data_IF_991575654295
#
_entry.id   IF_991575654295
#
_cell.length_a   1.000
_cell.length_b   1.000
_cell.length_c   1.000
_cell.angle_alpha   90.00
_cell.angle_beta   90.00
_cell.angle_gamma   90.00
#
_symmetry.space_group_name_H-M   'P 1'
#
loop_
_entity.id
_entity.type
_entity.pdbx_description
1 polymer ?
#
# COMPACT_ATOMS: atom_id res chain seq x y z
N UNK A 1 -4.52 10.75 7.63
CA UNK A 1 -5.31 9.59 8.72
C UNK A 1 -5.06 8.32 8.52
N UNK A 2 -4.79 7.57 7.61
CA UNK A 2 -4.42 6.37 7.70
C UNK A 2 -2.77 6.25 8.80
N UNK A 3 -1.76 6.84 8.36
CA UNK A 3 -0.68 6.94 8.99
C UNK A 3 -0.35 7.74 10.43
N UNK A 4 -2.30 7.97 11.01
CA UNK A 4 -1.89 8.36 12.70
C UNK A 4 -2.58 7.02 12.96
N UNK A 5 -3.51 5.97 12.27
CA UNK A 5 -4.26 4.70 12.72
C UNK A 5 -3.32 3.76 13.32
N UNK A 6 -2.63 3.69 12.41
CA UNK A 6 -1.29 2.71 12.77
C UNK A 6 -0.03 2.95 13.43
N UNK A 7 0.23 2.32 14.35
CA UNK A 7 1.11 2.14 15.13
C UNK A 7 2.26 1.44 14.36
N UNK A 8 3.43 2.00 14.15
CA UNK A 8 4.99 1.89 13.68
C UNK A 8 4.85 -0.41 13.96
N UNK A 9 5.07 -0.29 13.01
CA UNK A 9 5.26 -2.09 12.63
C UNK A 9 6.18 -2.13 13.98
N UNK A 10 6.31 -3.27 14.78
CA UNK A 10 7.70 -3.73 15.04
C UNK A 10 8.49 -4.83 15.01
N UNK A 11 8.34 -5.88 13.94
CA UNK A 11 8.82 -6.27 13.75
C UNK A 11 8.15 -7.76 12.44
N UNK A 12 8.46 -8.64 11.76
CA UNK A 12 7.80 -9.72 11.29
C UNK A 12 7.01 -10.42 12.10
N UNK A 13 7.83 -11.14 13.48
CA UNK A 13 7.24 -11.50 14.47
C UNK A 13 5.76 -10.90 15.06
N UNK A 14 5.72 -9.91 15.09
CA UNK A 14 4.75 -9.16 15.50
C UNK A 14 3.75 -8.91 14.69
N UNK A 15 3.82 -9.08 13.51
CA UNK A 15 2.97 -8.50 12.04
C UNK A 15 1.26 -9.00 12.70
N UNK A 16 1.30 -10.05 13.15
CA UNK A 16 -0.18 -10.28 13.59
C UNK A 16 -0.91 -9.35 14.57
N UNK A 17 -0.42 -9.20 15.96
CA UNK A 17 -0.22 -8.64 16.92
C UNK A 17 -0.57 -7.14 16.93
N UNK A 18 0.64 -6.51 15.73
CA UNK A 18 0.35 -5.57 15.32
C UNK A 18 -1.25 -4.73 14.84
N UNK A 19 -1.32 -6.18 13.96
CA UNK A 19 -2.31 -5.95 12.83
C UNK A 19 -3.92 -5.37 13.96
N UNK A 20 -4.12 -6.32 14.97
CA UNK A 20 -4.66 -7.01 16.60
C UNK A 20 -4.71 -5.67 16.68
N UNK A 21 -3.63 -5.14 17.15
CA UNK A 21 -3.95 -3.95 18.24
C UNK A 21 -3.49 -2.23 17.34
N UNK A 22 -4.36 -2.15 16.02
CA UNK A 22 -3.70 -1.24 16.08
C UNK A 22 -5.13 0.11 16.07
N UNK A 23 -4.67 1.11 16.37
CA UNK A 23 -5.60 2.00 17.21
C UNK A 23 -6.82 2.53 15.71
N UNK A 24 -6.78 2.06 14.68
CA UNK A 24 -7.63 1.58 13.75
C UNK A 24 -9.18 0.83 14.46
N UNK A 25 -9.08 -0.19 15.23
CA UNK A 25 -9.69 -1.26 15.69
C UNK A 25 -9.82 -0.97 17.18
N UNK A 26 -9.48 0.38 17.60
CA UNK A 26 -10.13 1.05 18.92
C UNK A 26 -10.97 1.91 18.68
N UNK A 27 -12.30 1.35 19.00
CA UNK A 27 -13.60 2.44 19.18
C UNK A 27 -13.28 3.11 20.22
N UNK A 28 -12.59 3.71 21.10
CA UNK A 28 -12.41 4.39 22.06
C UNK A 28 -11.69 5.63 21.63
N UNK A 29 -10.65 4.95 20.97
CA UNK A 29 -9.47 5.91 20.77
C UNK A 29 -9.97 7.01 19.42
N UNK A 30 -10.72 6.22 18.06
CA UNK A 30 -11.83 6.51 16.86
C UNK A 30 -12.85 7.31 17.72
N UNK A 31 -13.33 7.21 18.55
CA UNK A 31 -14.36 8.22 18.95
C UNK A 31 -13.71 9.43 19.38
N UNK A 32 -12.85 9.22 20.69
CA UNK A 32 -12.24 10.62 21.20
C UNK A 32 -11.37 11.27 20.14
N UNK A 33 -11.02 10.98 19.34
CA UNK A 33 -10.59 11.55 18.24
C UNK A 33 -11.20 12.14 16.78
N UNK A 34 -12.89 11.75 17.17
CA UNK A 34 -13.72 11.81 16.30
C UNK A 34 -13.36 11.41 14.46
N UNK A 35 -12.68 10.24 14.43
CA UNK A 35 -12.47 9.30 13.31
C UNK A 35 -13.45 8.62 13.12
N UNK A 36 -14.05 8.61 11.84
CA UNK A 36 -14.74 7.48 11.68
C UNK A 36 -15.21 6.43 12.26
N UNK A 37 -16.05 5.71 12.52
CA UNK A 37 -15.90 4.12 12.95
C UNK A 37 -15.62 3.21 11.96
N UNK A 38 -14.72 2.33 12.14
CA UNK A 38 -14.33 1.10 11.53
C UNK A 38 -14.81 0.21 11.22
N UNK A 39 -15.01 0.02 10.08
CA UNK A 39 -16.22 -1.26 9.95
C UNK A 39 -15.41 -2.91 10.33
N UNK A 40 -14.33 -3.00 10.53
CA UNK A 40 -13.86 -3.89 10.58
C UNK A 40 -12.46 -3.99 10.02
N UNK A 41 -11.64 -5.55 9.97
CA UNK A 41 -10.50 -5.00 8.79
C UNK A 41 -10.56 -6.29 8.19
N UNK A 42 -10.84 -6.15 6.61
CA UNK A 42 -11.27 -7.13 5.80
C UNK A 42 -10.37 -8.85 6.29
N UNK A 43 -10.83 -9.68 5.80
CA UNK A 43 -10.03 -11.04 6.25
C UNK A 43 -8.79 -10.82 5.24
N UNK A 44 -8.86 -10.61 4.18
CA UNK A 44 -7.64 -10.30 3.20
C UNK A 44 -6.12 -9.96 3.74
N UNK A 45 -6.39 -9.32 4.84
CA UNK A 45 -5.22 -8.89 5.59
C UNK A 45 -4.50 -9.78 6.12
N UNK A 46 -5.37 -11.04 6.27
CA UNK A 46 -4.34 -12.15 6.90
C UNK A 46 -3.22 -12.84 6.31
N UNK A 47 -3.38 -12.15 4.73
CA UNK A 47 -2.48 -12.72 3.73
C UNK A 47 -0.75 -12.29 4.10
N UNK A 48 -1.32 -11.25 4.88
CA UNK A 48 0.50 -10.18 4.66
C UNK A 48 0.60 -10.50 6.91
N UNK A 49 -0.73 -10.66 7.07
CA UNK A 49 -0.53 -10.65 8.95
C UNK A 49 -0.45 -11.73 9.85
N UNK A 50 0.03 -12.84 9.21
CA UNK A 50 -0.21 -14.22 9.81
C UNK A 50 1.06 -15.09 9.25
N UNK A 51 1.48 -16.18 10.12
CA UNK A 51 2.14 -17.01 9.93
C UNK A 51 1.26 -18.19 9.45
N UNK A 52 -0.17 -18.12 9.74
CA UNK A 52 -0.82 -19.31 9.32
C UNK A 52 -1.24 -19.07 8.18
N UNK A 53 -1.05 -18.81 7.04
CA UNK A 53 -1.40 -18.61 5.77
C UNK A 53 -1.35 -19.80 5.41
N UNK A 54 -0.75 -21.08 5.51
CA UNK A 54 -0.66 -22.18 4.46
C UNK A 54 -1.84 -23.09 5.49
N UNK A 55 -1.50 -22.48 6.81
CA UNK A 55 -2.51 -24.16 7.67
C UNK A 55 -3.84 -23.57 7.48
N UNK A 56 -4.37 -22.60 7.20
CA UNK A 56 -5.69 -22.15 7.19
C UNK A 56 -6.14 -22.01 5.77
N UNK A 57 -4.91 -22.13 4.73
CA UNK A 57 -5.52 -23.15 3.10
C UNK A 57 -6.04 -24.65 3.33
N UNK A 58 -5.24 -25.57 4.40
CA UNK A 58 -5.86 -26.82 3.92
C UNK A 58 -7.36 -26.99 4.68
N UNK A 59 -7.98 -26.01 5.58
CA UNK A 59 -9.18 -26.41 6.11
C UNK A 59 -9.10 -27.45 6.47
N UNK A 60 -10.48 -27.58 7.56
CA UNK A 60 -10.39 -28.74 8.31
C UNK A 60 -10.62 -28.43 10.10
N UNK A 61 -9.59 -27.60 10.09
CA UNK A 61 -8.58 -27.47 11.51
C UNK A 61 -9.03 -26.14 12.21
N UNK A 62 -10.03 -24.98 11.17
CA UNK A 62 -9.99 -24.11 11.27
C UNK A 62 -11.64 -23.51 10.76
N UNK A 63 -12.03 -24.78 10.61
CA UNK A 63 -13.66 -24.72 10.00
C UNK A 63 -14.24 -23.45 8.92
N UNK A 64 -13.33 -22.84 7.71
CA UNK A 64 -13.26 -22.14 6.93
C UNK A 64 -14.74 -22.29 6.25
N UNK A 65 -14.57 -23.49 6.12
CA UNK A 65 -15.75 -23.53 4.59
C UNK A 65 -17.15 -24.13 5.22
N UNK A 66 -17.20 -24.34 6.37
CA UNK A 66 -18.72 -24.67 6.96
C UNK A 66 -19.48 -24.47 5.81
N UNK A 67 -19.42 -23.11 5.73
CA UNK A 67 -20.91 -22.36 4.84
C UNK A 67 -20.02 -22.76 3.57
N UNK A 68 -21.13 -23.14 2.27
CA UNK A 68 -21.12 -23.23 0.91
C UNK A 68 -20.72 -21.92 0.54
N UNK A 69 -19.49 -21.43 0.57
CA UNK A 69 -19.30 -20.27 -0.31
C UNK A 69 -18.86 -20.53 -2.09
N UNK A 70 -19.68 -20.01 -2.78
CA UNK A 70 -18.65 -20.70 -4.37
C UNK A 70 -17.72 -20.58 -4.60
N UNK A 71 -16.70 -21.73 -4.61
CA UNK A 71 -15.43 -21.17 -5.04
C UNK A 71 -15.10 -20.11 -6.10
N UNK A 72 -14.06 -18.92 -5.87
CA UNK A 72 -14.42 -18.39 -7.14
C UNK A 72 -14.22 -18.85 -8.54
N UNK A 73 -14.79 -18.69 -9.44
CA UNK A 73 -15.20 -19.00 -10.85
C UNK A 73 -13.35 -19.10 -11.50
N UNK A 74 -12.70 -18.05 -11.12
CA UNK A 74 -11.86 -17.31 -12.17
C UNK A 74 -10.66 -18.25 -11.68
N UNK A 75 -9.64 -19.03 -13.04
CA UNK A 75 -8.90 -19.20 -12.76
C UNK A 75 -7.73 -18.96 -11.72
N UNK A 76 -6.98 -19.72 -10.66
CA UNK A 76 -6.44 -19.47 -9.57
C UNK A 76 -4.62 -20.07 -9.80
N UNK A 77 -4.01 -19.37 -10.62
CA UNK A 77 -2.51 -20.06 -10.90
C UNK A 77 -1.91 -21.32 -9.78
N UNK A 78 -1.97 -20.29 -8.79
CA UNK A 78 -1.05 -20.98 -7.28
C UNK A 78 -1.64 -22.35 -7.12
N UNK A 79 -3.31 -22.17 -7.22
CA UNK A 79 -3.99 -23.58 -6.84
C UNK A 79 -3.65 -24.51 -7.81
N UNK A 80 -4.14 -24.15 -9.31
CA UNK A 80 -4.35 -25.26 -9.95
C UNK A 80 -3.20 -25.69 -10.71
N UNK A 81 -1.97 -25.47 -10.38
CA UNK A 81 -0.54 -26.39 -10.19
C UNK A 81 -0.68 -27.61 -8.61
N UNK A 82 -1.82 -27.88 -8.48
CA UNK A 82 -1.52 -28.67 -7.59
C UNK A 82 -2.64 -29.74 -7.82
N UNK A 83 -2.70 -30.86 -7.11
CA UNK A 83 -3.30 -31.81 -7.46
C UNK A 83 -5.31 -31.80 -7.62
N UNK A 84 -5.86 -31.68 -8.02
CA UNK A 84 -6.66 -31.14 -8.66
C UNK A 84 -7.95 -31.08 -7.02
N UNK A 85 -7.92 -32.06 -6.74
CA UNK A 85 -8.85 -32.14 -4.88
C UNK A 85 -8.26 -30.87 -4.23
N UNK A 86 -7.03 -31.25 -4.03
CA UNK A 86 -6.28 -30.31 -3.02
C UNK A 86 -6.09 -28.99 -3.38
N UNK A 87 -6.28 -28.47 -4.53
CA UNK A 87 -5.93 -27.73 -5.55
C UNK A 87 -7.75 -26.32 -5.18
N UNK A 88 -8.33 -27.42 -5.44
CA UNK A 88 -9.58 -26.94 -5.52
C UNK A 88 -10.23 -26.64 -4.19
N UNK A 89 -9.46 -27.78 -2.52
CA UNK A 89 -10.02 -27.41 -1.27
C UNK A 89 -9.27 -26.25 -0.99
N UNK A 90 -7.71 -25.93 -1.26
CA UNK A 90 -7.20 -24.81 -0.64
C UNK A 90 -7.89 -23.83 -0.76
N UNK A 91 -7.83 -23.26 -2.72
CA UNK A 91 -8.79 -22.21 -3.23
C UNK A 91 -9.69 -22.13 -2.35
N UNK A 92 -10.83 -22.55 -2.02
CA UNK A 92 -12.54 -22.28 -1.20
C UNK A 92 -11.91 -21.95 0.12
N UNK A 93 -10.68 -22.92 1.11
CA UNK A 93 -10.58 -22.11 2.09
C UNK A 93 -10.10 -20.48 2.02
N UNK A 94 -8.99 -20.14 1.25
CA UNK A 94 -8.70 -18.91 0.92
C UNK A 94 -9.33 -18.10 0.32
N UNK A 95 -10.95 -18.99 -0.65
CA UNK A 95 -11.47 -17.23 -0.77
C UNK A 95 -12.32 -17.37 -0.05
N UNK A 96 -12.89 -17.97 1.30
CA UNK A 96 -13.64 -17.55 2.62
C UNK A 96 -12.66 -17.09 3.48
N UNK A 97 -11.78 -17.49 3.67
CA UNK A 97 -10.64 -16.38 4.74
C UNK A 97 -10.74 -14.76 4.22
N UNK A 98 -10.71 -14.47 2.49
CA UNK A 98 -10.43 -13.45 1.74
C UNK A 98 -11.55 -12.79 2.38
N UNK A 99 -12.81 -13.27 2.73
CA UNK A 99 -14.85 -12.98 2.43
C UNK A 99 -15.04 -12.35 4.21
N UNK A 100 -14.49 -13.24 4.58
CA UNK A 100 -14.89 -12.86 6.38
C UNK A 100 -13.82 -11.82 7.62
N UNK A 101 -14.42 -11.00 8.26
CA UNK A 101 -13.45 -9.83 9.15
C UNK A 101 -12.28 -10.56 9.34
N UNK A 102 -11.32 -10.06 9.47
CA UNK A 102 -10.13 -10.60 9.90
C UNK A 102 -10.04 -11.16 11.18
N UNK A 103 -10.66 -10.01 12.53
CA UNK A 103 -11.08 -10.48 13.86
C UNK A 103 -11.32 -12.24 14.03
N UNK A 104 -12.45 -12.51 13.02
CA UNK A 104 -13.14 -13.82 13.02
C UNK A 104 -12.23 -14.82 12.43
N UNK A 105 -10.99 -14.49 11.75
CA UNK A 105 -10.66 -15.51 11.78
C UNK A 105 -9.34 -15.56 12.55
N UNK A 106 -8.64 -14.43 12.81
CA UNK A 106 -7.85 -14.46 13.89
C UNK A 106 -8.43 -15.26 15.54
N UNK A 107 -10.05 -15.08 15.55
CA UNK A 107 -10.80 -15.92 16.70
C UNK A 107 -10.26 -17.37 16.23
N UNK A 108 -10.60 -17.94 15.35
CA UNK A 108 -10.56 -19.42 14.72
C UNK A 108 -8.57 -19.36 14.97
N UNK A 109 -8.09 -18.87 14.50
CA UNK A 109 -6.59 -19.52 15.11
C UNK A 109 -6.55 -19.88 16.52
N UNK A 110 -7.00 -18.51 17.33
CA UNK A 110 -7.17 -18.76 19.04
C UNK A 110 -7.43 -20.01 19.18
N UNK A 111 -8.96 -20.09 18.69
CA UNK A 111 -9.46 -21.22 19.59
C UNK A 111 -9.05 -22.48 19.45
N UNK A 112 -8.40 -22.28 18.21
CA UNK A 112 -7.57 -24.06 17.93
C UNK A 112 -6.30 -24.12 18.42
N UNK A 113 -5.53 -23.22 19.03
CA UNK A 113 -4.90 -23.15 19.85
C UNK A 113 -4.67 -23.01 21.10
N UNK A 114 -5.84 -22.69 21.53
CA UNK A 114 -6.10 -22.93 22.83
C UNK A 114 -5.60 -21.37 23.67
N UNK A 115 -5.90 -20.29 22.79
CA UNK A 115 -4.81 -18.95 23.65
C UNK A 115 -6.12 -18.21 23.22
N UNK A 116 -5.78 -17.01 23.52
CA UNK A 116 -6.32 -15.29 23.38
C UNK A 116 -6.37 -14.94 22.17
N UNK A 117 -6.90 -13.64 21.50
CA UNK A 117 -6.71 -12.95 20.43
C UNK A 117 -5.77 -12.20 20.62
N UNK A 118 -5.13 -11.55 21.66
CA UNK A 118 -4.20 -10.86 21.61
C UNK A 118 -2.58 -11.99 22.43
N UNK A 119 -3.10 -12.74 22.37
CA UNK A 119 -1.78 -14.28 22.88
C UNK A 119 -1.10 -14.29 21.85
N UNK A 120 -2.07 -14.55 20.38
CA UNK A 120 -1.22 -14.92 19.46
C UNK A 120 -0.58 -14.32 18.47
N UNK A 121 1.04 -14.44 18.71
CA UNK A 121 1.73 -13.65 18.47
C UNK A 121 2.57 -14.08 16.72
N UNK A 122 1.83 -14.87 16.34
CA UNK A 122 2.89 -15.84 15.18
C UNK A 122 2.18 -14.92 13.94
N UNK A 123 2.86 -13.74 13.86
CA UNK A 123 3.34 -13.15 12.66
C UNK A 123 4.02 -14.09 11.16
N UNK A 124 4.57 -13.54 10.96
CA UNK A 124 5.56 -14.11 9.55
C UNK A 124 6.53 -15.22 10.15
N UNK A 125 6.55 -16.63 9.32
CA UNK A 125 7.44 -17.41 9.78
C UNK A 125 8.35 -18.22 9.09
N UNK A 126 9.59 -18.93 9.03
CA UNK A 126 10.28 -19.67 8.34
C UNK A 126 9.40 -20.04 7.29
N UNK A 127 8.56 -20.75 8.03
CA UNK A 127 7.39 -21.41 6.63
C UNK A 127 6.54 -20.50 5.09
N UNK A 128 6.97 -19.23 5.48
CA UNK A 128 6.20 -18.28 4.74
C UNK A 128 7.20 -17.50 3.61
N UNK A 129 8.96 -18.27 3.84
CA UNK A 129 9.85 -18.15 2.80
C UNK A 129 10.49 -19.06 2.39
N UNK A 130 10.42 -19.85 2.97
CA UNK A 130 11.11 -21.56 3.38
C UNK A 130 10.66 -22.47 3.05
N UNK A 131 10.65 -23.36 2.28
CA UNK A 131 10.27 -24.73 1.99
C UNK A 131 10.10 -25.66 3.56
N UNK A 132 9.54 -26.56 4.10
CA UNK A 132 10.04 -27.50 5.38
C UNK A 132 10.55 -28.15 5.03
N UNK A 133 10.36 -28.66 3.57
CA UNK A 133 11.55 -30.16 3.06
C UNK A 133 12.78 -30.13 2.68
N UNK A 134 13.57 -28.56 2.26
CA UNK A 134 15.09 -28.70 1.96
C UNK A 134 15.42 -27.22 2.55
N UNK A 135 14.53 -26.90 3.34
CA UNK A 135 14.63 -24.67 3.40
C UNK A 135 15.03 -24.14 2.13
N UNK A 136 14.73 -24.61 0.54
CA UNK A 136 14.99 -23.70 -0.24
C UNK A 136 13.94 -22.86 -0.42
N UNK A 137 14.26 -21.58 -0.66
CA UNK A 137 12.82 -20.27 -1.05
C UNK A 137 11.47 -21.07 -1.82
N UNK A 138 10.74 -20.54 -1.24
CA UNK A 138 9.02 -20.23 -1.71
C UNK A 138 8.20 -19.23 -1.34
N UNK A 139 7.44 -18.89 -2.26
CA UNK A 139 6.69 -17.81 -2.16
C UNK A 139 5.05 -19.05 -1.91
N UNK A 140 4.47 -18.25 -1.33
CA UNK A 140 3.33 -19.04 -0.06
C UNK A 140 2.07 -18.13 -0.56
N UNK A 141 2.04 -17.17 -0.74
CA UNK A 141 0.95 -16.12 -1.23
C UNK A 141 0.27 -16.34 -2.71
N UNK A 142 -1.30 -16.95 -2.43
CA UNK A 142 -1.69 -16.88 -3.78
C UNK A 142 -1.65 -15.73 -4.25
N UNK A 143 -2.05 -14.47 -4.15
CA UNK A 143 -2.29 -13.35 -5.05
C UNK A 143 -0.69 -12.92 -5.83
N UNK A 144 0.27 -13.23 -5.21
CA UNK A 144 1.32 -12.88 -5.68
C UNK A 144 2.22 -13.69 -7.06
N UNK A 145 1.51 -14.97 -6.62
CA UNK A 145 2.04 -15.98 -7.83
C UNK A 145 0.45 -15.63 -9.03
N UNK A 146 -0.51 -15.11 -8.32
CA UNK A 146 -1.21 -14.95 -9.71
C UNK A 146 -0.95 -14.21 -10.76
N UNK A 147 -0.23 -12.78 -9.61
CA UNK A 147 -0.06 -11.53 -10.14
C UNK A 147 0.95 -11.94 -11.22
N UNK A 148 2.13 -12.86 -10.76
CA UNK A 148 3.26 -13.03 -11.16
C UNK A 148 3.20 -13.54 -12.83
N UNK A 149 1.82 -14.55 -13.10
CA UNK A 149 1.67 -15.82 -13.74
C UNK A 149 1.26 -14.68 -15.60
N UNK A 150 0.37 -14.05 -14.52
CA UNK A 150 -0.17 -12.52 -15.18
C UNK A 150 0.82 -11.54 -16.04
N UNK A 151 1.94 -11.47 -15.17
CA UNK A 151 2.97 -10.73 -15.79
C UNK A 151 4.11 -11.75 -16.87
N UNK A 152 3.86 -13.39 -17.36
CA UNK A 152 4.13 -13.94 -17.82
C UNK A 152 5.01 -15.26 -17.13
N UNK A 153 5.26 -14.85 -15.54
CA UNK A 153 5.98 -16.53 -15.06
C UNK A 153 5.39 -17.60 -14.91
N UNK A 154 5.34 -18.37 -14.51
CA UNK A 154 4.90 -19.68 -14.61
C UNK A 154 4.79 -20.12 -12.80
N UNK A 155 3.93 -20.61 -12.31
CA UNK A 155 3.11 -20.81 -11.29
C UNK A 155 4.24 -22.04 -11.47
N UNK A 156 4.17 -22.59 -9.93
CA UNK A 156 4.94 -23.84 -9.47
C UNK A 156 4.51 -24.54 -8.03
N UNK A 157 4.49 -25.74 -8.08
CA UNK A 157 3.81 -26.43 -7.11
C UNK A 157 4.61 -26.39 -5.57
N UNK A 158 5.86 -26.74 -6.02
CA UNK A 158 7.09 -26.51 -5.11
C UNK A 158 7.42 -25.28 -3.87
N UNK A 159 7.97 -23.96 -5.24
CA UNK A 159 8.23 -22.89 -4.80
C UNK A 159 7.37 -21.72 -5.16
N UNK A 160 6.17 -22.08 -5.43
CA UNK A 160 5.09 -21.45 -5.67
C UNK A 160 5.30 -20.27 -6.85
N UNK A 161 6.88 -20.51 -7.95
CA UNK A 161 6.88 -19.87 -9.19
C UNK A 161 7.96 -20.23 -9.50
N UNK A 162 8.13 -20.86 -10.84
CA UNK A 162 9.76 -20.65 -11.35
C UNK A 162 10.08 -19.46 -11.81
N UNK A 163 11.01 -19.39 -10.56
CA UNK A 163 12.28 -17.87 -10.96
C UNK A 163 13.88 -18.60 -10.47
N UNK A 164 14.61 -17.87 -10.66
CA UNK A 164 16.22 -18.25 -10.34
C UNK A 164 15.89 -17.95 -8.85
N UNK A 165 17.08 -18.21 -8.26
CA UNK A 165 17.94 -18.04 -6.78
C UNK A 165 17.62 -16.58 -6.47
N UNK A 166 17.84 -15.83 -7.32
CA UNK A 166 18.20 -14.68 -7.28
C UNK A 166 17.55 -13.98 -7.33
N UNK A 167 16.13 -13.93 -8.01
CA UNK A 167 14.67 -13.35 -8.11
C UNK A 167 14.32 -13.68 -6.77
N UNK A 168 13.91 -15.30 -6.32
CA UNK A 168 13.12 -15.36 -5.07
C UNK A 168 13.80 -15.26 -3.82
N UNK A 169 14.92 -14.28 -3.77
CA UNK A 169 15.73 -13.66 -2.57
C UNK A 169 14.74 -12.22 -2.86
N UNK A 170 14.32 -11.70 -3.54
CA UNK A 170 13.37 -10.63 -3.47
C UNK A 170 11.66 -11.00 -3.14
N UNK A 171 11.43 -12.00 -4.17
CA UNK A 171 10.29 -12.44 -4.05
C UNK A 171 9.13 -13.12 -3.02
N UNK A 172 10.24 -13.20 -2.05
CA UNK A 172 9.95 -13.81 -0.70
C UNK A 172 9.57 -12.92 0.17
N UNK A 173 9.93 -11.32 -0.40
CA UNK A 173 9.55 -10.18 -0.18
C UNK A 173 8.36 -9.87 -0.54
N UNK A 174 8.16 -9.59 -2.05
CA UNK A 174 7.35 -8.88 -2.54
C UNK A 174 5.98 -9.25 -2.69
N UNK A 175 5.66 -11.03 -1.67
CA UNK A 175 4.51 -11.31 -1.93
C UNK A 175 3.59 -10.48 -0.82
N UNK A 176 4.37 -9.36 -0.27
CA UNK A 176 3.56 -8.86 1.21
C UNK A 176 4.14 -7.16 1.04
N UNK A 177 5.48 -7.08 0.38
CA UNK A 177 5.52 -5.42 0.46
C UNK A 177 5.00 -5.23 -0.70
N UNK A 178 3.79 -4.76 -1.42
CA UNK A 178 3.28 -4.72 -2.99
C UNK A 178 2.09 -4.01 -2.17
N UNK A 179 1.87 -3.20 -3.53
CA UNK A 179 0.34 -2.53 -3.83
C UNK A 179 -0.54 -3.95 -3.96
N UNK A 180 -1.68 -3.48 -3.27
CA UNK A 180 -2.83 -4.90 -3.29
C UNK A 180 -4.18 -4.38 -3.26
N UNK A 181 -5.25 -4.80 -4.29
CA UNK A 181 -6.41 -4.57 -3.73
C UNK A 181 -7.66 -5.99 -3.34
N UNK A 182 -8.18 -5.70 -2.91
CA UNK A 182 -9.43 -6.75 -3.31
C UNK A 182 -10.36 -6.76 -4.36
N UNK A 183 -10.78 -7.93 -4.99
CA UNK A 183 -11.23 -8.14 -6.10
C UNK A 183 -12.38 -9.02 -5.94
N UNK A 184 -13.66 -8.57 -7.11
CA UNK A 184 -14.72 -9.10 -6.87
C UNK A 184 -15.83 -8.97 -5.94
N UNK A 185 -16.69 -10.29 -5.88
CA UNK A 185 -17.88 -9.79 -4.58
C UNK A 185 -17.36 -10.63 -3.72
N UNK A 186 -16.35 -11.50 -3.55
CA UNK A 186 -15.81 -12.38 -2.29
C UNK A 186 -14.56 -11.56 -1.79
N UNK A 187 -14.21 -10.28 -2.32
CA UNK A 187 -13.07 -9.68 -1.49
C UNK A 187 -11.52 -9.96 -1.67
N UNK A 188 -11.38 -10.49 -2.85
CA UNK A 188 -10.37 -11.69 -2.65
C UNK A 188 -9.01 -10.67 -3.43
N UNK A 189 -8.15 -10.57 -2.64
CA UNK A 189 -6.64 -10.27 -2.55
C UNK A 189 -6.45 -10.46 -4.03
N UNK A 190 -5.72 -8.97 -4.67
CA UNK A 190 -5.06 -9.45 -6.05
C UNK A 190 -3.87 -8.01 -5.79
N UNK A 191 -3.03 -8.09 -6.75
CA UNK A 191 -1.84 -7.16 -7.16
C UNK A 191 -2.29 -6.21 -8.59
N UNK A 192 -2.65 -5.31 -8.60
CA UNK A 192 -3.02 -4.51 -9.72
C UNK A 192 -1.79 -4.39 -11.02
N UNK A 193 -1.45 -5.54 -10.83
CA UNK A 193 0.01 -5.67 -12.42
C UNK A 193 -0.61 -6.44 -13.63
N UNK A 194 -1.72 -6.23 -13.98
CA UNK A 194 -2.14 -7.04 -15.23
C UNK A 194 -1.61 -6.45 -15.96
N UNK A 195 -1.04 -4.67 -16.30
CA UNK A 195 -0.35 -4.27 -16.94
C UNK A 195 1.54 -4.27 -16.84
N UNK A 196 1.67 -4.54 -15.99
CA UNK A 196 3.25 -4.22 -15.96
C UNK A 196 3.75 -6.34 -16.14
N UNK A 197 4.44 -5.70 -17.21
CA UNK A 197 4.89 -7.42 -18.36
C UNK A 197 6.03 -7.34 -17.31
N UNK A 198 6.52 -9.26 -17.58
CA UNK A 198 7.47 -9.42 -17.06
C UNK A 198 9.16 -8.52 -18.35
N UNK A 199 9.93 -8.15 -17.26
CA UNK A 199 11.18 -7.61 -18.06
C UNK A 199 11.35 -6.06 -18.28
N UNK A 200 9.99 -6.01 -18.22
CA UNK A 200 9.94 -4.37 -18.06
C UNK A 200 9.89 -3.64 -16.30
N UNK A 201 10.58 -2.59 -15.91
CA UNK A 201 10.41 -1.47 -14.50
C UNK A 201 8.73 -1.40 -14.85
N UNK A 202 8.39 -1.10 -13.45
CA UNK A 202 7.23 -0.90 -13.24
C UNK A 202 7.38 0.52 -13.82
N UNK A 203 5.82 1.33 -14.27
CA UNK A 203 5.49 2.68 -14.24
C UNK A 203 4.30 2.73 -13.59
N UNK A 204 4.13 3.96 -12.86
CA UNK A 204 2.75 4.17 -12.16
C UNK A 204 1.92 4.28 -12.97
N UNK A 205 1.56 4.71 -14.60
CA UNK A 205 0.98 4.46 -15.28
C UNK A 205 0.42 3.13 -15.68
N UNK A 206 0.60 1.84 -14.97
CA UNK A 206 0.62 0.54 -15.02
C UNK A 206 -0.97 0.73 -14.14
N UNK A 207 -1.04 1.39 -12.94
CA UNK A 207 -2.02 1.60 -11.76
C UNK A 207 -2.73 1.99 -12.80
N UNK A 208 -3.04 3.55 -13.72
CA UNK A 208 -3.84 4.31 -14.14
C UNK A 208 -5.02 3.18 -14.66
N UNK A 209 -3.79 2.45 -15.86
CA UNK A 209 -4.76 1.78 -16.34
C UNK A 209 -5.66 0.16 -15.91
N UNK A 210 -5.10 -0.10 -14.53
CA UNK A 210 -5.65 -0.94 -14.01
C UNK A 210 -7.08 -0.14 -13.69
N UNK A 211 -6.61 0.48 -12.93
CA UNK A 211 -8.28 1.21 -12.23
C UNK A 211 -8.62 2.12 -12.95
N UNK A 212 -8.28 2.29 -13.87
CA UNK A 212 -9.57 3.19 -14.96
C UNK A 212 -10.12 1.61 -15.83
N UNK A 213 -9.77 0.20 -15.78
CA UNK A 213 -10.12 -0.37 -16.26
C UNK A 213 -11.48 -1.10 -14.94
N UNK A 214 -10.45 -1.22 -13.93
CA UNK A 214 -11.95 -1.60 -12.84
C UNK A 214 -12.86 -0.57 -12.74
N UNK A 215 -12.81 0.64 -13.43
CA UNK A 215 -13.55 1.51 -13.10
C UNK A 215 -15.09 1.44 -14.09
N UNK A 216 -14.37 0.86 -15.13
CA UNK A 216 -15.55 0.78 -16.44
C UNK A 216 -16.20 -0.45 -16.50
N UNK A 217 -15.52 -1.61 -15.25
CA UNK A 217 -16.60 -2.92 -15.28
C UNK A 217 -17.69 -2.40 -14.14
N UNK A 218 -18.45 -3.27 -14.77
CA UNK A 218 -19.51 -3.35 -14.30
C UNK A 218 -19.38 -3.82 -12.50
N UNK A 219 -18.80 -5.16 -12.25
CA UNK A 219 -18.26 -5.79 -11.20
C UNK A 219 -17.06 -5.05 -10.52
N UNK A 220 -16.51 -4.10 -11.20
CA UNK A 220 -15.20 -3.82 -11.07
C UNK A 220 -14.33 -2.93 -9.79
N UNK A 221 -13.69 -3.32 -8.80
CA UNK A 221 -13.14 -1.79 -7.88
C UNK A 221 -13.22 -0.68 -8.29
N UNK A 222 -14.16 -0.10 -7.68
CA UNK A 222 -14.33 1.62 -7.95
C UNK A 222 -13.73 2.64 -7.13
N UNK A 223 -13.56 2.12 -5.77
CA UNK A 223 -12.85 3.11 -4.82
C UNK A 223 -12.52 3.06 -3.56
N UNK A 224 -11.62 2.81 -2.89
CA UNK A 224 -12.20 2.89 -1.10
C UNK A 224 -12.54 3.40 -0.40
N UNK A 225 -12.97 5.17 -0.69
CA UNK A 225 -13.52 6.06 -0.25
C UNK A 225 -14.01 7.03 -1.10
N UNK A 226 -15.15 7.65 -0.71
CA UNK A 226 -15.66 9.05 -1.35
C UNK A 226 -14.84 10.31 -0.49
N UNK A 227 -13.99 10.95 -0.74
CA UNK A 227 -13.77 12.22 0.30
C UNK A 227 -14.68 13.16 0.17
N UNK A 228 -14.62 13.54 1.35
CA UNK A 228 -15.39 14.13 2.63
C UNK A 228 -15.63 15.40 1.88
N UNK A 229 -14.37 16.22 1.18
CA UNK A 229 -15.00 17.50 1.28
C UNK A 229 -15.14 17.85 -0.68
N UNK A 230 -14.50 17.09 -1.55
CA UNK A 230 -14.66 17.14 -2.81
C UNK A 230 -15.65 15.87 -3.54
N UNK A 231 -16.17 14.80 -2.92
CA UNK A 231 -16.85 14.06 -3.49
C UNK A 231 -15.83 13.01 -4.19
N UNK A 232 -14.73 13.56 -4.57
CA UNK A 232 -13.78 11.97 -5.33
C UNK A 232 -13.61 10.97 -5.07
N UNK A 233 -13.79 9.88 -6.03
CA UNK A 233 -13.57 8.61 -5.76
C UNK A 233 -12.17 8.40 -5.62
N UNK A 234 -11.62 8.08 -4.48
CA UNK A 234 -10.00 7.43 -4.11
C UNK A 234 -9.81 6.51 -3.61
N UNK A 235 -8.73 5.98 -4.15
CA UNK A 235 -7.79 5.05 -4.22
C UNK A 235 -6.59 4.78 -3.02
N UNK A 236 -6.78 4.49 -2.30
CA UNK A 236 -5.47 4.13 -1.19
C UNK A 236 -4.28 3.12 -1.94
N UNK A 237 -3.20 3.75 -1.24
CA UNK A 237 -2.16 3.08 -1.71
C UNK A 237 -1.36 2.62 -0.56
N UNK A 238 -1.02 0.93 -0.08
CA UNK A 238 -0.64 0.11 0.68
C UNK A 238 1.32 0.47 0.46
N UNK A 239 1.78 -0.27 0.10
CA UNK A 239 2.86 -0.57 0.40
C UNK A 239 3.66 -0.99 -1.13
N UNK A 240 4.49 -0.01 -2.13
CA UNK A 240 4.86 -0.08 -2.93
C UNK A 240 6.15 -0.30 -3.18
N UNK A 241 6.73 -0.91 -2.37
CA UNK A 241 8.30 -1.72 -2.38
C UNK A 241 8.64 -2.45 -3.92
N UNK A 242 7.72 -3.20 -4.00
CA UNK A 242 7.90 -4.18 -4.94
C UNK A 242 7.75 -3.46 -6.52
N UNK A 243 6.89 -2.34 -6.65
CA UNK A 243 7.08 -1.59 -7.51
C UNK A 243 8.18 -0.94 -7.70
N UNK A 244 7.95 0.01 -6.94
CA UNK A 244 9.44 1.01 -6.80
C UNK A 244 10.77 0.52 -6.97
N UNK A 245 11.24 -0.47 -6.11
CA UNK A 245 12.27 -1.51 -6.39
C UNK A 245 12.53 -1.79 -7.83
N UNK A 246 11.45 -2.41 -8.77
CA UNK A 246 11.89 -2.63 -9.93
C UNK A 246 12.28 -1.73 -10.71
N UNK A 247 12.33 -0.42 -10.68
CA UNK A 247 12.73 0.83 -11.00
C UNK A 247 14.27 0.89 -11.17
N UNK A 248 14.88 0.69 -9.48
CA UNK A 248 15.75 1.99 -9.30
C UNK A 248 17.08 1.23 -9.44
N UNK A 249 18.37 1.85 -9.64
CA UNK A 249 19.34 0.97 -10.21
C UNK A 249 19.80 0.13 -10.06
N UNK A 250 19.54 -0.62 -8.56
CA UNK A 250 19.56 -1.93 -7.78
C UNK A 250 18.98 -3.00 -7.71
N UNK A 251 17.90 -2.71 -8.14
CA UNK A 251 16.95 -3.66 -8.86
C UNK A 251 16.70 -4.34 -10.18
N UNK A 252 17.58 -3.28 -11.27
CA UNK A 252 17.47 -3.20 -12.73
C UNK A 252 18.86 -3.89 -13.01
N UNK A 253 19.77 -3.81 -11.93
CA UNK A 253 21.42 -4.34 -11.87
C UNK A 253 20.69 -5.93 -11.10
N UNK A 254 20.00 -6.48 -10.64
CA UNK A 254 19.54 -7.77 -10.08
C UNK A 254 20.36 -7.88 -8.81
N UNK A 255 20.36 -6.82 -7.90
CA UNK A 255 20.42 -6.85 -6.67
C UNK A 255 19.45 -6.91 -6.17
N UNK A 256 19.00 -7.91 -5.03
CA UNK A 256 17.73 -8.19 -4.12
C UNK A 256 17.73 -7.49 -2.98
N UNK A 257 16.00 -7.69 -2.44
CA UNK A 257 16.00 -7.23 -1.66
C UNK A 257 16.65 -7.82 -0.24
N UNK A 258 16.97 -8.98 -0.36
CA UNK A 258 17.80 -9.53 0.95
C UNK A 258 19.16 -9.33 0.40
N UNK A 259 19.76 -8.94 -0.56
CA UNK A 259 21.14 -8.29 -0.58
C UNK A 259 21.29 -6.85 0.79
N UNK A 260 20.44 -6.23 0.68
CA UNK A 260 20.51 -5.10 1.39
C UNK A 260 19.54 -5.44 3.02
N UNK A 261 18.65 -6.28 2.82
CA UNK A 261 17.81 -6.27 4.70
C UNK A 261 18.56 -7.35 5.15
N UNK A 262 19.08 -8.51 4.43
CA UNK A 262 19.40 -9.46 5.20
C UNK A 262 21.05 -9.73 4.63
N UNK A 263 21.89 -8.84 5.00
CA UNK A 263 23.35 -9.19 4.62
C UNK A 263 23.93 -10.61 5.18
N UNK A 264 25.09 -10.88 4.57
CA UNK A 264 25.58 -11.91 5.33
C UNK A 264 26.70 -11.71 6.32
N UNK A 265 26.25 -12.30 7.08
CA UNK A 265 27.58 -12.52 8.71
C UNK A 265 27.89 -13.38 8.88
N UNK A 266 28.95 -13.64 9.66
CA UNK A 266 29.67 -14.88 10.15
C UNK A 266 29.16 -14.84 11.54
N UNK A 267 29.11 -16.80 11.34
CA UNK A 267 28.79 -17.73 12.42
C UNK A 267 29.66 -18.45 12.82
N UNK A 268 31.11 -18.45 13.43
CA UNK A 268 31.71 -18.99 13.38
C UNK A 268 32.58 -19.22 11.90
N UNK A 269 32.65 -20.42 11.27
CA UNK A 269 33.08 -20.58 10.39
C UNK A 269 31.78 -20.84 8.86
N UNK A 270 30.92 -20.53 9.93
CA UNK A 270 30.13 -20.13 8.36
C UNK A 270 29.23 -19.03 8.14
N UNK A 271 29.15 -18.98 6.92
CA UNK A 271 28.68 -17.19 6.13
C UNK A 271 27.03 -17.79 6.12
N UNK A 272 26.42 -17.14 7.18
CA UNK A 272 24.75 -17.06 6.86
C UNK A 272 23.56 -15.68 6.46
N UNK A 273 23.24 -15.77 6.06
CA UNK A 273 22.21 -14.97 5.75
C UNK A 273 21.76 -13.96 7.03
N UNK A 274 21.75 -13.08 7.22
CA UNK A 274 20.77 -12.32 8.31
C UNK A 274 19.55 -12.32 8.40
N UNK A 275 18.76 -12.94 9.35
CA UNK A 275 17.03 -12.66 9.62
C UNK A 275 16.28 -12.10 10.50
N UNK A 276 16.94 -10.61 10.79
CA UNK A 276 16.82 -10.03 12.20
C UNK A 276 15.94 -8.97 10.84
N UNK A 277 15.75 -8.88 9.72
CA UNK A 277 15.68 -8.23 8.16
C UNK A 277 15.15 -6.72 8.97
N UNK A 278 16.71 -5.91 9.21
CA UNK A 278 16.93 -4.78 9.84
C UNK A 278 16.55 -3.84 8.36
N UNK A 279 16.52 -2.26 9.12
CA UNK A 279 17.03 -1.63 8.33
C UNK A 279 18.33 -1.37 8.00
N UNK A 280 18.67 -1.65 6.30
CA UNK A 280 20.24 -1.29 5.83
C UNK A 280 21.38 -0.29 6.77
N UNK A 281 20.58 0.86 7.10
CA UNK A 281 21.08 1.35 7.87
C UNK A 281 22.11 1.11 9.38
N UNK A 282 21.06 0.13 9.61
CA UNK A 282 21.88 -0.24 10.93
C UNK A 282 23.06 -1.16 11.24
N UNK A 283 23.21 -2.05 9.61
CA UNK A 283 24.81 -2.09 9.24
C UNK A 283 25.24 -1.95 7.55
N UNK A 284 25.47 -0.75 7.86
CA UNK A 284 26.18 -0.27 6.54
C UNK A 284 27.43 -1.31 6.09
N UNK A 285 28.09 -1.79 6.50
CA UNK A 285 29.28 -2.40 6.33
C UNK A 285 29.12 -3.62 5.80
N UNK A 286 27.88 -4.59 6.68
CA UNK A 286 27.29 -5.61 5.85
C UNK A 286 26.60 -5.37 4.77
N UNK A 287 25.55 -4.28 4.75
CA UNK A 287 25.11 -4.01 3.46
C UNK A 287 25.48 -3.54 2.23
N UNK A 288 26.10 -2.70 2.38
CA UNK A 288 26.45 -2.19 1.46
C UNK A 288 27.66 -2.06 0.83
N UNK A 289 28.61 -2.06 2.07
CA UNK A 289 30.18 -2.06 1.29
C UNK A 289 30.56 -3.27 1.24
N UNK A 290 29.83 -4.30 1.10
CA UNK A 290 30.19 -5.39 0.33
C UNK A 290 30.17 -5.11 -1.59
N UNK A 291 29.73 -4.60 -1.65
CA UNK A 291 30.00 -4.00 -3.52
C UNK A 291 30.46 -2.47 -3.29
N UNK A 292 30.08 -1.52 -2.30
CA UNK A 292 30.58 -0.17 -2.18
C UNK A 292 31.74 0.20 -1.67
N UNK A 293 32.86 0.63 -2.28
CA UNK A 293 34.22 0.76 -1.99
C UNK A 293 34.47 2.40 -1.01
N UNK A 294 33.12 3.04 -1.13
CA UNK A 294 33.74 3.94 -0.48
C UNK A 294 32.95 3.89 1.09
N UNK A 295 33.42 4.89 2.18
CA UNK A 295 33.37 4.94 4.10
C UNK A 295 31.93 5.14 4.27
N UNK A 296 31.55 4.74 5.09
CA UNK A 296 30.15 4.47 5.51
C UNK A 296 29.47 6.14 5.87
N UNK A 297 30.43 6.91 5.94
CA UNK A 297 29.54 8.36 6.05
C UNK A 297 29.52 8.49 4.39
N UNK A 298 30.09 8.77 3.37
CA UNK A 298 30.04 8.64 2.14
C UNK A 298 28.45 8.39 1.86
N UNK A 299 28.26 6.90 2.06
CA UNK A 299 26.94 5.86 1.64
C UNK A 299 26.00 6.62 2.22
N UNK A 300 26.10 7.12 3.66
CA UNK A 300 24.86 7.82 4.65
C UNK A 300 24.76 8.91 4.27
N UNK A 301 25.43 9.87 3.81
CA UNK A 301 25.06 10.86 3.32
C UNK A 301 24.30 11.12 2.16
N UNK A 302 25.14 9.94 1.01
CA UNK A 302 24.13 9.82 -0.19
C UNK A 302 22.66 9.11 0.01
N UNK A 303 22.45 8.28 0.88
CA UNK A 303 20.79 8.31 1.56
C UNK A 303 20.54 8.88 1.69
N UNK A 304 21.00 10.12 2.45
CA UNK A 304 20.08 10.96 3.31
C UNK A 304 19.54 12.03 2.70
N UNK A 305 20.97 12.27 1.08
CA UNK A 305 20.32 12.97 0.06
C UNK A 305 19.12 12.76 -0.71
N UNK A 306 19.06 11.69 -0.90
CA UNK A 306 18.05 10.49 -1.87
C UNK A 306 17.04 10.92 -1.08
N UNK A 307 17.03 10.25 0.30
CA UNK A 307 15.83 10.77 0.97
C UNK A 307 14.79 11.65 1.58
N UNK A 308 15.55 13.13 1.92
CA UNK A 308 15.61 14.39 1.77
C UNK A 308 14.79 14.94 0.94
N UNK A 309 15.53 14.52 -0.31
CA UNK A 309 14.78 15.03 -1.44
C UNK A 309 13.56 14.68 -1.67
N UNK A 310 13.30 13.57 -1.45
CA UNK A 310 12.05 12.75 -1.94
C UNK A 310 11.27 13.27 -0.87
N UNK A 311 10.92 13.67 0.68
CA UNK A 311 10.60 14.43 1.71
C UNK A 311 10.19 15.94 1.01
N UNK A 312 10.98 16.33 0.65
CA UNK A 312 11.13 17.62 -0.18
C UNK A 312 9.83 17.78 -0.76
N UNK A 313 9.76 16.90 -2.47
CA UNK A 313 9.01 16.60 -3.57
C UNK A 313 7.90 16.20 -2.87
N UNK A 314 7.81 15.37 -1.91
CA UNK A 314 6.49 14.92 -1.26
C UNK A 314 5.78 16.22 -0.83
N UNK A 315 6.08 16.46 0.06
CA UNK A 315 5.59 17.86 0.72
C UNK A 315 5.09 19.04 -0.79
N UNK A 316 5.83 19.11 -1.47
CA UNK A 316 5.51 20.04 -2.50
C UNK A 316 4.46 19.45 -3.03
N UNK A 317 4.39 18.22 -3.46
CA UNK A 317 3.04 17.45 -4.00
C UNK A 317 1.99 17.38 -2.70
N UNK A 318 2.09 17.12 -1.70
CA UNK A 318 0.86 17.52 -1.26
C UNK A 318 0.11 18.93 -0.97
N UNK A 319 0.94 20.28 -0.17
CA UNK A 319 0.56 21.35 -0.53
C UNK A 319 -0.21 21.72 -2.28
N UNK A 320 0.41 20.93 -3.60
CA UNK A 320 -0.11 21.11 -4.48
C UNK A 320 -2.01 20.42 -4.28
N UNK A 321 -1.44 18.85 -4.25
CA UNK A 321 -3.24 18.44 -3.63
C UNK A 321 -4.20 19.14 -2.74
N UNK A 322 -3.67 19.78 -1.49
CA UNK A 322 -4.33 20.34 -0.58
C UNK A 322 -4.78 21.44 -1.41
N UNK A 323 -4.13 21.96 -2.36
CA UNK A 323 -4.79 23.59 -2.79
C UNK A 323 -5.79 22.88 -3.91
N UNK A 324 -5.79 21.88 -4.95
CA UNK A 324 -6.66 21.72 -5.58
C UNK A 324 -8.16 21.34 -4.81
N UNK A 325 -7.44 20.48 -3.25
CA UNK A 325 -8.98 19.87 -2.85
C UNK A 325 -9.68 20.80 -1.91
N UNK A 326 -8.60 22.34 -1.79
CA UNK A 326 -10.12 23.15 -1.11
C UNK A 326 -10.47 24.46 -2.11
N UNK A 327 -9.70 24.23 -3.76
CA UNK A 327 -10.41 24.81 -4.74
C UNK A 327 -11.75 23.99 -5.12
N UNK A 328 -11.67 23.08 -5.55
CA UNK A 328 -12.88 21.57 -5.02
C UNK A 328 -13.74 21.87 -4.24
N UNK A 329 -13.37 21.79 -2.86
CA UNK A 329 -14.63 22.03 -1.96
C UNK A 329 -14.99 23.92 -2.10
N UNK A 330 -14.41 24.82 -2.25
CA UNK A 330 -14.59 26.31 -3.08
C UNK A 330 -15.99 26.11 -3.67
N UNK A 331 -15.48 25.18 -5.00
CA UNK A 331 -16.30 25.46 -5.76
C UNK A 331 -17.92 24.48 -5.90
N UNK A 332 -17.85 23.28 -5.32
CA UNK A 332 -18.57 22.61 -4.60
C UNK A 332 -19.56 23.25 -3.87
N UNK A 333 -19.60 24.01 -2.77
CA UNK A 333 -20.15 24.96 -2.44
C UNK A 333 -20.47 26.31 -2.83
N UNK A 334 -20.48 26.79 -4.13
CA UNK A 334 -20.66 27.89 -5.16
C UNK A 334 -21.60 27.04 -5.88
N UNK A 335 -21.50 26.23 -6.57
CA UNK A 335 -22.58 25.16 -7.21
C UNK A 335 -23.60 24.62 -6.23
N UNK A 336 -23.60 24.33 -5.43
CA UNK A 336 -24.61 23.73 -4.17
C UNK A 336 -26.09 25.58 -3.77
N UNK A 337 -25.27 26.28 -4.36
CA UNK A 337 -26.05 27.62 -4.83
C UNK A 337 -26.70 28.22 -5.87
N UNK A 338 -26.20 27.56 -6.82
CA UNK A 338 -26.48 27.68 -8.37
C UNK A 338 -27.99 26.83 -7.89
N UNK A 339 -28.96 27.95 -8.97
CA UNK A 339 -30.20 27.47 -9.33
C UNK A 339 -30.67 26.09 -9.64
N UNK A 340 -29.55 25.63 -10.88
CA UNK A 340 -29.65 24.20 -11.07
C UNK A 340 -29.21 22.92 -10.24
N UNK A 341 -28.92 23.47 -9.03
CA UNK A 341 -28.23 22.30 -8.32
C UNK A 341 -29.20 22.81 -7.14
N UNK A 342 -29.58 24.15 -6.57
CA UNK A 342 -30.46 24.21 -5.53
C UNK A 342 -31.79 23.83 -5.81
N UNK A 343 -32.38 23.97 -6.88
CA UNK A 343 -33.60 22.94 -6.81
C UNK A 343 -33.89 21.57 -6.75
N UNK A 344 -32.69 20.85 -6.73
CA UNK A 344 -32.88 18.91 -6.32
C UNK A 344 -32.43 19.24 -4.74
N UNK A 345 -34.20 18.45 -4.61
CA UNK A 345 -34.67 18.16 -3.26
C UNK A 345 -33.37 17.58 -2.22
N UNK A 346 -33.51 16.51 -2.77
CA UNK A 346 -32.39 15.61 -2.75
C UNK A 346 -31.32 15.46 -2.25
N UNK A 347 -30.41 15.65 -0.64
CA UNK A 347 -29.47 16.13 -0.62
C UNK A 347 -28.20 15.12 -1.40
N UNK A 348 -28.74 14.06 -1.00
CA UNK A 348 -27.56 12.66 -1.84
C UNK A 348 -27.63 12.99 -3.61
N UNK A 349 -28.95 12.93 -4.33
CA UNK A 349 -29.10 13.57 -5.56
C UNK A 349 -28.54 14.74 -6.07
N UNK A 350 -28.28 15.83 -4.84
CA UNK A 350 -27.36 16.87 -5.67
C UNK A 350 -26.40 16.85 -5.32
N UNK A 351 -25.76 16.01 -4.52
CA UNK A 351 -24.04 15.67 -4.03
C UNK A 351 -23.66 15.04 -5.57
N UNK A 352 -24.29 14.43 -6.01
CA UNK A 352 -24.22 13.36 -7.44
C UNK A 352 -24.05 14.40 -8.12
N UNK A 353 -24.89 15.12 -8.57
CA UNK A 353 -24.98 15.45 -10.21
C UNK A 353 -24.24 17.09 -10.06
N UNK A 354 -23.66 17.62 -8.57
CA UNK A 354 -22.54 18.57 -8.60
C UNK A 354 -21.04 17.61 -8.56
N UNK A 355 -21.28 16.64 -8.31
CA UNK A 355 -19.80 15.49 -8.79
C UNK A 355 -19.81 15.09 -10.08
N UNK A 356 -21.23 15.06 -10.65
CA UNK A 356 -20.84 15.01 -12.41
C UNK A 356 -20.04 16.30 -13.20
N UNK A 357 -20.76 17.29 -12.79
CA UNK A 357 -20.23 18.26 -13.28
C UNK A 357 -19.01 19.36 -12.82
N UNK A 358 -18.38 18.28 -12.45
CA UNK A 358 -16.15 18.43 -11.78
C UNK A 358 -15.78 16.89 -12.11
N UNK A 359 -16.57 16.24 -13.02
CA UNK A 359 -16.16 14.90 -13.24
C UNK A 359 -14.39 14.66 -13.68
N UNK A 360 -13.83 15.93 -14.48
CA UNK A 360 -12.75 16.18 -15.40
C UNK A 360 -12.09 16.17 -13.62
N UNK A 361 -11.92 16.85 -13.05
CA UNK A 361 -11.75 17.83 -11.74
C UNK A 361 -11.23 16.50 -10.62
N UNK A 362 -12.32 16.05 -10.78
CA UNK A 362 -12.14 14.93 -9.74
C UNK A 362 -11.51 13.86 -10.27
N UNK A 363 -11.48 13.77 -11.33
CA UNK A 363 -11.05 12.31 -11.79
C UNK A 363 -9.10 12.87 -11.73
N UNK A 364 -8.80 13.74 -12.06
CA UNK A 364 -7.62 14.57 -11.73
C UNK A 364 -6.95 14.48 -10.31
N UNK A 365 -7.90 14.62 -9.24
CA UNK A 365 -7.83 14.79 -8.21
C UNK A 365 -7.42 13.27 -7.78
N UNK A 366 -8.33 12.39 -8.26
CA UNK A 366 -7.81 10.65 -8.14
C UNK A 366 -6.75 10.58 -8.58
N UNK A 367 -6.12 10.68 -9.57
CA UNK A 367 -4.85 10.67 -10.26
C UNK A 367 -3.55 11.40 -9.36
N UNK A 368 -3.92 12.39 -8.84
CA UNK A 368 -2.96 13.09 -8.25
C UNK A 368 -2.76 12.59 -6.46
N UNK A 369 -3.82 12.21 -6.26
CA UNK A 369 -3.90 11.42 -4.62
C UNK A 369 -2.77 10.25 -5.24
N UNK A 370 -3.04 9.33 -6.21
CA UNK A 370 -2.42 7.85 -6.39
C UNK A 370 -1.29 8.04 -6.31
N UNK A 371 -0.65 9.15 -6.96
CA UNK A 371 0.38 9.52 -7.17
C UNK A 371 1.21 9.97 -5.65
N UNK A 372 0.85 10.95 -5.18
CA UNK A 372 1.06 11.22 -3.68
C UNK A 372 1.13 10.21 -2.90
N UNK A 373 0.14 9.30 -2.57
CA UNK A 373 0.12 8.29 -1.76
C UNK A 373 1.12 7.29 -2.09
N UNK A 374 1.36 6.73 -3.43
CA UNK A 374 1.94 5.59 -3.48
C UNK A 374 3.55 5.98 -3.41
N UNK A 375 4.13 7.04 -3.31
CA UNK A 375 5.11 8.08 -2.75
C UNK A 375 5.68 7.82 -1.79
N UNK A 376 4.17 8.00 -1.11
CA UNK A 376 4.18 7.95 0.83
C UNK A 376 4.31 6.85 1.39
N UNK A 377 3.34 5.93 0.44
CA UNK A 377 3.52 4.51 1.38
C UNK A 377 5.05 3.87 1.27
N UNK A 378 5.54 4.17 0.28
CA UNK A 378 6.72 3.12 -0.02
C UNK A 378 8.18 3.57 1.51
N UNK A 379 8.41 3.13 2.08
CA UNK A 379 8.87 3.02 3.19
C UNK A 379 10.55 3.17 3.03
N UNK A 380 10.90 3.03 2.03
CA UNK A 380 12.45 3.99 1.73
C UNK A 380 13.04 5.27 1.45
N UNK A 381 11.60 5.90 1.64
CA UNK A 381 11.24 7.22 1.22
C UNK A 381 12.17 7.59 -0.65
N UNK A 382 11.82 6.70 -0.96
CA UNK A 382 12.27 7.01 -2.59
C UNK A 382 13.50 6.54 -2.80
N UNK A 383 14.47 5.57 -1.74
CA UNK A 383 15.69 5.50 -2.04
C UNK A 383 15.93 3.80 -2.71
N UNK A 384 14.38 3.37 -2.83
CA UNK A 384 14.23 2.07 -3.76
C UNK A 384 14.27 2.52 -5.21
N UNK A 385 13.90 3.44 -5.70
CA UNK A 385 13.84 3.67 -6.92
C UNK A 385 13.52 5.40 -7.22
N UNK A 386 14.70 6.33 -6.76
CA UNK A 386 14.24 7.42 -6.67
C UNK A 386 14.47 8.62 -7.93
N UNK A 387 14.99 8.04 -9.45
CA UNK A 387 14.31 8.53 -10.22
C UNK A 387 12.64 8.64 -10.49
N UNK A 388 12.00 7.45 -10.63
CA UNK A 388 10.86 7.22 -10.91
C UNK A 388 9.78 7.57 -9.65
N UNK A 389 10.69 7.56 -8.60
CA UNK A 389 10.21 8.57 -7.26
C UNK A 389 9.91 9.92 -7.50
N UNK A 390 10.58 10.54 -7.73
CA UNK A 390 10.74 12.20 -8.04
C UNK A 390 9.82 12.10 -9.24
N UNK A 391 9.88 11.55 -10.38
CA UNK A 391 8.99 11.47 -11.81
C UNK A 391 7.72 11.63 -11.19
N UNK A 392 7.30 10.57 -10.43
CA UNK A 392 5.64 10.22 -9.78
C UNK A 392 5.45 11.66 -9.36
N UNK A 393 5.81 12.49 -8.20
CA UNK A 393 6.02 13.28 -7.56
C UNK A 393 5.82 14.55 -8.20
N UNK A 394 6.86 14.27 -9.56
CA UNK A 394 6.27 15.25 -10.76
C UNK A 394 5.40 15.61 -11.02
N UNK A 395 4.73 14.23 -11.54
CA UNK A 395 3.35 14.30 -11.99
C UNK A 395 2.54 14.42 -11.40
N UNK A 396 2.42 14.32 -9.84
CA UNK A 396 1.32 14.62 -8.50
C UNK A 396 1.44 16.02 -8.77
N UNK A 397 2.20 17.00 -9.26
CA UNK A 397 2.26 18.40 -8.86
C UNK A 397 1.23 18.76 -10.26
N UNK A 398 1.53 18.38 -11.71
CA UNK A 398 1.34 18.55 -12.51
C UNK A 398 -0.26 17.82 -12.81
N UNK A 399 -0.72 16.93 -11.95
CA UNK A 399 -1.89 17.06 -12.31
C UNK A 399 -2.81 17.34 -11.41
N UNK A 400 -2.29 17.87 -10.51
CA UNK A 400 -2.86 18.86 -9.11
C UNK A 400 -3.52 20.39 -9.92
N UNK A 401 -2.25 20.86 -10.58
CA UNK A 401 -2.55 21.93 -11.90
C UNK A 401 -3.40 22.09 -12.85
N UNK A 402 -3.18 20.94 -13.37
CA UNK A 402 -3.99 20.83 -14.44
C UNK A 402 -5.84 20.66 -13.71
N UNK A 403 -5.90 19.56 -12.52
CA UNK A 403 -7.53 19.71 -11.74
C UNK A 403 -8.02 20.91 -11.27
N UNK A 404 -6.81 22.34 -10.74
CA UNK A 404 -7.36 23.42 -10.95
C UNK A 404 -7.90 23.93 -12.31
N UNK A 405 -6.85 23.89 -13.59
CA UNK A 405 -7.34 24.96 -14.56
C UNK A 405 -8.68 23.68 -14.93
N UNK A 406 -8.90 22.51 -14.73
CA UNK A 406 -9.87 22.07 -15.64
C UNK A 406 -11.40 22.51 -14.39
N UNK A 407 -10.81 22.33 -13.33
CA UNK A 407 -12.39 23.25 -12.58
C UNK A 407 -12.36 24.50 -12.91
N UNK A 408 -11.46 25.30 -13.33
CA UNK A 408 -12.26 26.42 -14.23
C UNK A 408 -13.06 26.54 -15.47
N UNK A 409 -13.08 25.82 -16.26
CA UNK A 409 -13.06 25.12 -17.20
C UNK A 409 -14.41 24.51 -16.97
N UNK A 410 -14.58 23.53 -15.95
CA UNK A 410 -15.94 23.05 -15.58
C UNK A 410 -17.44 23.96 -14.73
N UNK A 411 -16.43 25.23 -14.52
CA UNK A 411 -17.31 26.13 -13.30
C UNK A 411 -17.77 27.06 -14.29
N UNK A 412 -17.17 27.43 -15.60
CA UNK A 412 -17.78 28.34 -16.93
C UNK A 412 -19.13 28.45 -17.27
N UNK A 413 -19.86 27.07 -17.30
CA UNK A 413 -20.83 26.88 -17.42
C UNK A 413 -22.10 27.35 -16.54
N UNK A 414 -21.38 27.59 -15.81
CA UNK A 414 -22.54 28.07 -14.38
C UNK A 414 -22.58 29.75 -14.20
N UNK A 415 -21.51 30.61 -14.98
CA UNK A 415 -21.29 31.55 -14.63
C UNK A 415 -20.04 31.81 -13.38
N UNK A 416 -19.49 30.60 -12.81
CA UNK A 416 -18.84 30.88 -11.68
C UNK A 416 -17.47 31.24 -11.74
N UNK A 417 -17.55 31.93 -11.25
CA UNK A 417 -15.46 32.82 -10.95
C UNK A 417 -15.24 32.05 -9.21
N UNK A 418 -14.21 31.21 -9.62
CA UNK A 418 -13.71 31.27 -7.80
C UNK A 418 -11.84 31.39 -7.99
N UNK A 419 -11.30 32.22 -6.93
CA UNK A 419 -9.58 32.68 -7.05
C UNK A 419 -9.08 31.64 -6.56
N UNK A 420 -8.26 30.51 -7.22
CA UNK A 420 -7.35 29.29 -7.39
C UNK A 420 -6.60 29.46 -5.84
N UNK A 421 -6.58 28.71 -5.16
CA UNK A 421 -5.04 28.63 -4.17
C UNK A 421 -4.01 28.73 -4.83
N UNK A 422 -3.07 29.10 -4.41
CA UNK A 422 -1.27 28.55 -4.72
C UNK A 422 -0.60 28.40 -3.87
N UNK A 423 -0.74 28.74 -2.55
CA UNK A 423 -0.55 27.92 -1.65
C UNK A 423 -1.41 27.54 -0.39
N UNK A 424 -1.89 26.02 0.08
CA UNK A 424 -3.20 25.27 0.35
C UNK A 424 -2.84 25.99 2.44
N UNK A 425 -3.65 26.71 2.40
CA UNK A 425 -3.45 26.80 3.89
C UNK A 425 -3.70 26.13 4.98
N UNK A 426 -2.59 25.52 6.12
CA UNK A 426 -1.92 24.28 6.47
C UNK A 426 -3.60 24.11 7.12
N UNK A 427 -4.31 22.87 7.54
CA UNK A 427 -5.13 22.65 8.62
C UNK A 427 -4.41 21.71 9.66
N UNK A 428 -4.43 22.17 10.39
CA UNK A 428 -3.95 21.80 11.76
C UNK A 428 -4.09 20.43 12.19
N UNK A 429 -3.27 19.59 12.01
CA UNK A 429 -3.60 18.16 12.73
C UNK A 429 -4.17 18.43 14.46
N UNK A 430 -5.29 17.78 14.09
CA UNK A 430 -6.24 18.12 15.96
C UNK A 430 -4.72 17.33 16.60
N UNK A 431 -4.02 17.93 17.63
CA UNK A 431 -3.12 18.11 18.64
C UNK A 431 -3.26 16.60 19.31
N UNK A 432 -4.43 16.13 19.71
CA UNK A 432 -4.55 14.81 20.11
C UNK A 432 -4.19 13.50 18.42
N UNK A 433 -3.40 13.98 17.23
CA UNK A 433 -3.17 12.81 16.98
C UNK A 433 -1.75 12.97 16.65
N UNK A 434 -0.94 13.61 17.70
CA UNK A 434 0.80 13.34 18.04
C UNK A 434 1.39 14.41 16.66
N UNK A 435 0.78 14.86 15.67
CA UNK A 435 1.24 15.42 14.62
C UNK A 435 1.90 16.81 15.09
N UNK A 436 2.96 17.18 15.40
CA UNK A 436 3.69 18.36 15.47
C UNK A 436 3.30 18.84 13.94
N UNK A 437 3.07 18.69 13.04
CA UNK A 437 3.13 19.91 12.11
C UNK A 437 1.74 19.40 11.34
N UNK A 438 1.47 20.67 10.88
CA UNK A 438 0.03 21.02 9.52
C UNK A 438 0.74 20.16 8.48
N UNK A 439 -0.44 19.03 7.49
CA UNK A 439 -0.53 18.75 6.48
C UNK A 439 -0.47 19.71 5.13
N UNK A 440 0.25 19.85 4.62
CA UNK A 440 0.37 20.70 3.37
C UNK A 440 0.40 21.91 3.44
N UNK A 441 2.15 22.17 4.47
CA UNK A 441 2.69 23.93 4.38
C UNK A 441 4.19 23.64 3.85
N UNK A 442 4.49 24.06 2.90
CA UNK A 442 5.59 24.76 2.34
C UNK A 442 6.69 24.94 3.43
N UNK A 443 8.13 24.57 3.43
CA UNK A 443 8.69 24.13 4.69
C UNK A 443 9.00 25.41 5.40
N UNK A 444 7.96 25.43 6.51
CA UNK A 444 7.82 26.25 7.38
C UNK A 444 9.72 26.11 8.34
N UNK A 445 9.78 26.92 9.28
CA UNK A 445 11.47 26.58 9.66
C UNK A 445 10.82 25.35 10.87
N UNK A 446 10.18 24.75 11.39
CA UNK A 446 10.06 24.16 12.03
C UNK A 446 9.70 22.98 11.39
N UNK A 447 9.49 22.50 9.82
CA UNK A 447 9.65 21.76 8.67
C UNK A 447 10.99 21.69 8.59
N UNK A 448 11.97 22.33 8.30
CA UNK A 448 13.58 22.80 8.35
C UNK A 448 13.92 22.64 9.38
N UNK A 449 13.55 22.30 10.88
CA UNK A 449 14.01 21.96 11.66
C UNK A 449 13.63 20.12 12.17
N UNK A 450 12.31 19.99 11.62
CA UNK A 450 12.56 18.37 11.24
C UNK A 450 12.98 17.89 10.46
N UNK A 451 13.27 18.45 8.89
CA UNK A 451 14.58 18.01 8.20
C UNK A 451 15.77 18.01 9.01
N UNK A 452 16.03 18.53 9.69
CA UNK A 452 17.55 19.03 10.70
C UNK A 452 17.37 17.68 11.78
N UNK A 453 15.97 17.61 11.93
CA UNK A 453 15.87 16.31 13.09
C UNK A 453 16.49 15.04 12.60
N UNK A 454 15.32 15.23 11.15
CA UNK A 454 15.60 13.79 10.32
C UNK A 454 17.05 13.81 9.72
N UNK A 455 17.65 14.93 9.96
CA UNK A 455 19.32 14.40 9.02
C UNK A 455 19.82 14.29 11.15
N UNK A 456 19.81 14.33 11.96
CA UNK A 456 20.17 14.14 13.11
C UNK A 456 19.80 13.18 13.72
N UNK A 457 18.52 11.86 13.02
CA UNK A 457 18.11 11.03 13.51
C UNK A 457 19.21 9.98 13.06
N UNK A 458 20.07 9.42 13.99
CA UNK A 458 20.80 8.43 14.47
C UNK A 458 19.74 7.48 14.85
N UNK A 459 19.34 7.10 13.67
CA UNK A 459 18.53 5.17 13.54
C UNK A 459 19.57 4.58 14.86
N UNK A 460 19.80 4.56 15.92
CA UNK A 460 20.03 3.82 16.80
C UNK A 460 18.95 2.25 16.71
#
# INVERSE_FOLDING_TARGET
AFGVDYSKPRTHYYSQIDQIETKRNDKEYLNAHGLPAFKGQPGYCVNCHTGYLTALQVDGDYNLTADPTPAATKPMPFFDVMPKEEGEKRKAAWTKMNSIPYFDVMKKIAAKHGESIHGSHLGSTCADCHSPDDMSLRVTRPAFVNAMVARGYQADAKSGIKATRQEMRSYVCMQCHVEYYPAGKESVLTFPWNFWKKDEPFKIENFDQYYDDQLAKEDGFKFDYIHKDTGAKIIKMQHSEAELSSTGIHGRSGVTCADCHMPYKRAGAQKITEHEILTPLADINAACKTCHPQSEQVLKDRISFVQNRHAYELRNCENALLSLIQDIKTARAELAKHEKFASIADEKERKEAISKALEKTLYLHRKTHIRWDFAFSENSYGFHGDEESARILGQCKEFARQGQTELVNELAPYGISIKLTQEATPVPAPASLGHKYPIGVAPTEAMKKADEDVKNLNFK
#
